data_IF_148127354795
#
_entry.id   IF_148127354795
#
_cell.length_a   1.000
_cell.length_b   1.000
_cell.length_c   1.000
_cell.angle_alpha   90.00
_cell.angle_beta   90.00
_cell.angle_gamma   90.00
#
_symmetry.space_group_name_H-M   'P 1'
#
loop_
_entity.id
_entity.type
_entity.pdbx_description
1 polymer ?
#
# COMPACT_ATOMS: atom_id res chain seq x y z
N UNK A 1 18.63 24.66 -4.04
CA UNK A 1 18.32 23.32 -3.05
C UNK A 1 18.17 21.87 -4.50
N UNK A 2 18.98 21.04 -5.02
CA UNK A 2 18.95 20.29 -6.02
C UNK A 2 17.78 19.30 -5.35
N UNK A 3 17.15 19.03 -7.02
CA UNK A 3 15.97 18.36 -7.61
C UNK A 3 15.92 16.98 -6.57
N UNK A 4 17.41 16.58 -6.23
CA UNK A 4 17.28 14.92 -5.98
C UNK A 4 17.02 15.09 -4.25
N UNK A 5 16.49 16.47 -3.39
CA UNK A 5 16.41 16.04 -1.98
C UNK A 5 14.78 15.70 -1.64
N UNK A 6 13.87 16.31 -2.70
CA UNK A 6 12.34 15.89 -2.78
C UNK A 6 11.81 14.50 -2.75
N UNK A 7 12.92 13.83 -2.96
CA UNK A 7 12.20 12.04 -3.43
C UNK A 7 11.57 11.13 -1.75
N UNK A 8 11.91 11.86 -0.51
CA UNK A 8 11.72 11.23 0.65
C UNK A 8 11.09 11.67 1.52
N UNK A 9 9.22 12.65 1.20
CA UNK A 9 8.30 13.24 1.78
C UNK A 9 7.26 12.52 1.22
N UNK A 10 7.16 11.19 1.59
CA UNK A 10 5.71 10.60 1.59
C UNK A 10 4.34 10.94 0.66
N UNK A 11 4.14 11.67 1.09
CA UNK A 11 3.08 13.00 0.21
C UNK A 11 3.80 13.30 -0.79
N UNK A 12 4.79 13.88 -1.29
CA UNK A 12 5.41 13.73 -2.82
C UNK A 12 5.23 12.48 -3.77
N UNK A 13 5.45 11.68 -2.76
CA UNK A 13 5.65 10.46 -3.91
C UNK A 13 4.66 10.21 -5.02
N UNK A 14 3.40 10.48 -4.58
CA UNK A 14 2.05 10.10 -5.47
C UNK A 14 2.22 11.32 -6.30
N UNK A 15 1.97 13.20 -6.10
CA UNK A 15 2.41 13.51 -7.29
C UNK A 15 3.20 13.79 -8.22
N UNK A 16 4.41 12.95 -7.95
CA UNK A 16 5.19 12.80 -8.64
C UNK A 16 5.33 11.63 -9.66
N UNK A 17 4.68 10.95 -8.92
CA UNK A 17 4.16 9.65 -10.37
C UNK A 17 3.41 10.22 -11.14
N UNK A 18 1.96 10.70 -10.64
CA UNK A 18 1.33 11.53 -11.30
C UNK A 18 1.65 12.32 -12.70
N UNK A 19 2.27 13.54 -11.98
CA UNK A 19 3.28 14.07 -12.93
C UNK A 19 4.06 13.75 -13.83
N UNK A 20 4.71 12.55 -13.76
CA UNK A 20 5.32 11.66 -14.54
C UNK A 20 4.70 10.81 -15.85
N UNK A 21 3.27 10.46 -15.11
CA UNK A 21 2.15 9.89 -15.59
C UNK A 21 1.88 10.79 -16.89
N UNK A 22 1.40 12.28 -17.01
CA UNK A 22 0.75 13.02 -17.54
C UNK A 22 1.71 13.79 -18.48
N UNK A 23 3.18 13.72 -18.24
CA UNK A 23 4.36 14.18 -19.32
C UNK A 23 4.25 13.43 -20.22
N UNK A 24 4.54 12.08 -19.70
CA UNK A 24 5.11 10.94 -20.61
C UNK A 24 3.66 10.94 -21.69
N UNK A 25 2.15 10.69 -21.02
CA UNK A 25 1.06 11.07 -21.93
C UNK A 25 1.05 12.16 -22.92
N UNK A 26 1.18 13.19 -22.25
CA UNK A 26 1.16 14.27 -23.37
C UNK A 26 2.12 14.71 -24.43
N UNK A 27 3.28 14.24 -24.20
CA UNK A 27 4.30 14.66 -24.79
C UNK A 27 4.76 13.27 -26.22
N UNK A 28 4.00 11.95 -25.99
CA UNK A 28 4.32 10.82 -26.70
C UNK A 28 4.33 10.72 -27.93
N UNK A 29 3.37 11.70 -28.55
CA UNK A 29 3.28 11.88 -30.08
C UNK A 29 4.34 12.64 -31.05
N UNK A 30 4.85 13.85 -29.84
CA UNK A 30 5.44 14.83 -30.71
C UNK A 30 7.33 14.21 -30.29
N UNK A 31 7.33 13.15 -29.40
CA UNK A 31 8.74 13.10 -28.61
C UNK A 31 9.24 11.72 -28.34
N UNK A 32 8.41 10.94 -28.08
CA UNK A 32 8.86 9.76 -27.73
C UNK A 32 8.19 8.63 -27.65
N UNK A 33 7.36 8.59 -28.68
CA UNK A 33 6.39 7.70 -29.21
C UNK A 33 6.03 6.74 -28.37
N UNK A 34 6.23 4.83 -28.69
CA UNK A 34 5.81 3.82 -27.82
C UNK A 34 6.81 4.24 -26.82
N UNK A 35 7.93 4.64 -26.71
CA UNK A 35 8.69 4.75 -25.79
C UNK A 35 7.77 5.49 -24.43
N UNK A 36 7.72 6.68 -24.54
CA UNK A 36 6.66 7.29 -23.43
C UNK A 36 5.78 6.66 -22.87
N UNK A 37 4.80 5.53 -23.66
CA UNK A 37 3.84 5.16 -23.30
C UNK A 37 4.53 4.36 -22.78
N UNK A 38 5.40 3.60 -23.12
CA UNK A 38 5.76 2.03 -21.78
C UNK A 38 6.71 2.93 -20.51
N UNK A 39 6.88 4.18 -20.49
CA UNK A 39 6.93 5.13 -18.92
C UNK A 39 6.12 5.05 -18.12
N UNK A 40 4.93 5.84 -19.14
CA UNK A 40 3.65 6.55 -18.25
C UNK A 40 3.45 4.66 -17.91
N UNK A 41 2.95 3.57 -18.69
CA UNK A 41 2.50 2.78 -18.34
C UNK A 41 3.10 2.34 -17.00
N UNK A 42 4.66 2.51 -17.09
CA UNK A 42 5.61 1.70 -15.84
C UNK A 42 5.21 2.92 -14.37
N UNK A 43 5.04 4.21 -14.42
CA UNK A 43 4.93 4.93 -13.86
C UNK A 43 3.28 4.73 -13.11
N UNK A 44 2.39 4.10 -13.52
CA UNK A 44 0.92 3.83 -13.66
C UNK A 44 1.08 2.55 -12.78
N UNK A 45 1.90 1.72 -13.10
CA UNK A 45 1.95 0.57 -12.43
C UNK A 45 2.60 0.87 -10.62
N UNK A 46 3.86 1.31 -10.70
CA UNK A 46 4.30 1.74 -9.34
C UNK A 46 3.44 2.33 -8.95
N UNK A 47 2.47 3.46 -9.12
CA UNK A 47 1.20 4.19 -8.45
C UNK A 47 0.22 3.65 -7.93
N UNK A 48 -0.13 2.05 -8.80
CA UNK A 48 -1.14 1.48 -8.49
C UNK A 48 -0.57 0.70 -7.05
N UNK A 49 0.50 0.16 -7.56
CA UNK A 49 1.17 -0.51 -6.25
C UNK A 49 1.26 0.25 -4.99
N UNK A 50 1.90 1.29 -5.03
CA UNK A 50 1.88 2.29 -4.12
C UNK A 50 0.50 2.03 -3.35
N UNK A 51 -0.73 2.49 -3.62
CA UNK A 51 -1.59 2.44 -3.42
C UNK A 51 -2.79 1.05 -2.74
N UNK A 52 -2.32 -0.23 -3.52
CA UNK A 52 -2.37 -1.23 -3.44
C UNK A 52 -2.14 -1.37 -1.62
N UNK A 53 -0.43 -1.35 -1.07
CA UNK A 53 -0.02 -1.51 -0.70
C UNK A 53 -0.36 -0.17 0.96
N UNK A 54 -1.02 0.59 0.25
CA UNK A 54 -1.52 1.97 1.63
C UNK A 54 -2.97 1.00 1.82
N UNK A 55 -3.55 0.44 1.07
CA UNK A 55 -5.27 0.20 1.04
C UNK A 55 -5.13 -1.33 2.18
N UNK A 56 -4.01 -2.15 1.52
CA UNK A 56 -4.01 -3.36 2.40
C UNK A 56 -4.08 -3.32 3.53
N UNK A 57 -3.81 -2.11 4.40
CA UNK A 57 -4.39 -1.87 5.50
C UNK A 57 -5.94 -2.66 5.94
N UNK A 58 -5.88 -3.52 6.56
CA UNK A 58 -7.64 -4.07 7.02
C UNK A 58 -8.22 -5.19 5.83
N UNK A 59 -7.65 -5.70 5.11
CA UNK A 59 -8.90 -6.70 4.35
C UNK A 59 -8.50 -7.76 4.95
N UNK A 60 -7.32 -8.21 5.24
CA UNK A 60 -6.90 -9.73 6.26
C UNK A 60 -7.03 -9.66 7.46
N UNK A 61 -7.00 -8.35 8.06
CA UNK A 61 -7.80 -8.25 9.22
C UNK A 61 -9.50 -8.43 9.19
N UNK A 62 -10.01 -8.11 8.05
CA UNK A 62 -11.79 -8.06 7.95
C UNK A 62 -12.07 -9.36 7.76
N UNK A 63 -11.04 -10.31 7.02
CA UNK A 63 -11.41 -11.61 6.90
C UNK A 63 -11.21 -12.28 8.06
N UNK A 64 -10.24 -12.27 8.69
CA UNK A 64 -9.62 -12.26 9.90
C UNK A 64 -11.31 -12.68 11.27
N UNK A 65 -11.58 -11.55 11.02
CA UNK A 65 -12.61 -11.28 11.78
C UNK A 65 -14.02 -11.79 11.42
N UNK A 66 -14.30 -11.46 10.01
CA UNK A 66 -15.25 -12.48 9.38
C UNK A 66 -15.06 -14.14 9.69
N UNK A 67 -14.21 -14.54 9.44
CA UNK A 67 -13.56 -15.89 9.98
C UNK A 67 -13.84 -16.31 11.54
N UNK A 68 -13.02 -15.15 12.53
CA UNK A 68 -13.63 -15.43 13.96
C UNK A 68 -15.38 -15.54 14.10
N UNK A 69 -16.48 -14.40 13.31
CA UNK A 69 -17.24 -14.55 13.70
C UNK A 69 -18.06 -16.20 13.41
N UNK A 70 -17.98 -16.46 11.88
CA UNK A 70 -18.27 -17.90 11.20
C UNK A 70 -17.52 -19.14 12.65
N UNK A 71 -16.76 -18.91 12.91
CA UNK A 71 -16.62 -19.74 13.73
C UNK A 71 -17.35 -19.84 15.08
N UNK A 72 -18.03 -18.95 15.62
CA UNK A 72 -18.50 -18.43 16.73
C UNK A 72 -17.15 -17.91 17.96
N UNK A 73 -16.26 -17.55 17.53
CA UNK A 73 -15.26 -16.70 18.06
C UNK A 73 -15.66 -15.31 18.34
N UNK A 74 -15.60 -14.92 19.82
CA UNK A 74 -15.83 -13.14 19.95
C UNK A 74 -14.49 -12.85 20.33
N UNK A 75 -15.01 -11.81 20.54
CA UNK A 75 -13.53 -10.67 21.07
C UNK A 75 -12.96 -11.02 22.23
N UNK A 76 -13.88 -11.50 23.28
CA UNK A 76 -13.68 -12.10 24.33
C UNK A 76 -12.94 -13.17 24.44
N UNK A 77 -13.35 -14.50 23.73
CA UNK A 77 -12.45 -15.47 23.68
C UNK A 77 -11.16 -15.22 23.21
N UNK A 78 -10.75 -14.20 21.94
CA UNK A 78 -9.59 -13.52 21.97
C UNK A 78 -8.87 -12.65 22.85
N UNK A 79 -9.28 -12.00 23.96
CA UNK A 79 -9.11 -11.60 25.13
C UNK A 79 -8.58 -12.62 25.99
N UNK A 80 -9.49 -13.48 25.55
CA UNK A 80 -9.07 -14.40 27.17
C UNK A 80 -8.09 -15.32 26.77
N UNK A 81 -7.97 -15.93 25.49
CA UNK A 81 -6.80 -16.25 25.25
C UNK A 81 -5.18 -15.46 25.16
N UNK A 82 -5.11 -14.28 24.61
CA UNK A 82 -4.21 -13.68 24.98
C UNK A 82 -3.92 -13.33 25.97
N UNK A 83 -4.59 -12.88 26.82
CA UNK A 83 -4.16 -13.05 28.61
C UNK A 83 -3.71 -14.58 29.10
N UNK A 84 -4.33 -15.43 28.83
CA UNK A 84 -3.76 -17.13 28.90
C UNK A 84 -2.57 -17.20 28.98
N UNK A 85 -2.00 -16.87 27.29
CA UNK A 85 -0.91 -17.02 26.92
C UNK A 85 0.11 -16.09 27.39
N UNK A 86 0.07 -14.47 27.74
CA UNK A 86 0.71 -13.74 28.41
C UNK A 86 1.16 -14.52 30.00
N UNK A 87 0.39 -14.80 30.89
CA UNK A 87 0.77 -15.54 32.11
C UNK A 87 1.72 -16.83 31.56
N UNK A 88 1.53 -17.47 31.00
CA UNK A 88 2.62 -18.75 30.44
C UNK A 88 3.72 -18.04 30.10
N UNK A 89 3.96 -16.98 29.19
CA UNK A 89 5.17 -16.46 28.89
C UNK A 89 5.88 -15.64 30.12
N UNK A 90 4.97 -14.77 31.13
CA UNK A 90 5.74 -13.88 32.29
C UNK A 90 6.15 -15.29 33.11
N UNK A 91 6.02 -16.70 33.03
CA UNK A 91 6.39 -17.38 33.94
C UNK A 91 7.74 -18.63 33.81
N UNK A 92 8.20 -18.32 32.77
CA UNK A 92 9.60 -18.30 32.26
C UNK A 92 10.68 -17.89 32.62
#
# INVERSE_FOLDING_TARGET
MSQKDNINHPEHIEGYMIGNVIEYITRYEEKGGLEDLKKAHWYLEVLIKHNEEKNGGNQDVLDIVGRCRELGITAADVYNFAREVRKYADNR
#
